data_IF_122077210135
#
_entry.id   IF_122077210135
#
_cell.length_a   1.000
_cell.length_b   1.000
_cell.length_c   1.000
_cell.angle_alpha   90.00
_cell.angle_beta   90.00
_cell.angle_gamma   90.00
#
_symmetry.space_group_name_H-M   'P 1'
#
loop_
_entity.id
_entity.type
_entity.pdbx_description
1 polymer ?
#
# COMPACT_ATOMS: atom_id res chain seq x y z
N UNK A 1 -11.51 -15.72 10.15
CA UNK A 1 -11.59 -14.23 10.57
C UNK A 1 -10.98 -13.48 9.57
N UNK A 2 -11.49 -12.95 9.14
CA UNK A 2 -11.37 -11.54 7.85
C UNK A 2 -9.90 -10.35 8.00
N UNK A 3 -8.92 -10.78 8.07
CA UNK A 3 -7.68 -9.52 8.40
C UNK A 3 -8.23 -8.42 8.01
N UNK A 4 -8.76 -7.91 8.82
CA UNK A 4 -8.99 -6.14 9.02
C UNK A 4 -7.61 -5.41 8.90
N UNK A 5 -7.91 -4.79 7.83
CA UNK A 5 -6.53 -3.61 8.00
C UNK A 5 -7.02 -3.00 8.87
N UNK A 6 -6.35 -2.53 9.88
CA UNK A 6 -6.42 -1.07 10.22
C UNK A 6 -6.56 0.21 9.99
N UNK A 7 -7.22 1.39 10.59
CA UNK A 7 -7.43 2.25 9.81
C UNK A 7 -6.13 3.26 9.50
N UNK A 8 -5.72 3.58 10.18
CA UNK A 8 -4.08 4.03 10.28
C UNK A 8 -3.79 3.88 8.68
N UNK A 9 -3.85 2.11 8.39
CA UNK A 9 -2.83 1.83 6.86
C UNK A 9 -3.61 2.19 6.10
N UNK A 10 -4.79 1.97 6.15
CA UNK A 10 -5.52 2.78 5.09
C UNK A 10 -5.55 4.16 4.53
N UNK A 11 -5.58 5.05 5.06
CA UNK A 11 -5.80 6.48 5.64
C UNK A 11 -3.64 6.83 4.90
N UNK A 12 -3.30 5.80 5.55
CA UNK A 12 -2.07 6.45 4.79
C UNK A 12 -1.34 5.98 3.63
N UNK A 13 -2.23 4.48 3.17
CA UNK A 13 -2.25 3.68 1.55
C UNK A 13 -2.72 4.80 0.31
N UNK A 14 -4.24 5.38 1.22
CA UNK A 14 -4.95 6.47 0.53
C UNK A 14 -4.18 7.59 0.17
N UNK A 15 -3.22 8.09 0.96
CA UNK A 15 -2.42 9.62 0.92
C UNK A 15 -1.69 9.13 -0.10
N UNK A 16 -0.70 7.67 -0.17
CA UNK A 16 -0.06 7.80 -0.86
C UNK A 16 -0.61 7.63 -2.44
N UNK A 17 -1.95 7.07 -3.08
CA UNK A 17 -2.11 6.65 -3.87
C UNK A 17 -2.64 8.04 -4.35
N UNK A 18 -2.74 8.70 -3.53
CA UNK A 18 -3.61 10.49 -4.06
C UNK A 18 -2.42 11.32 -4.75
N UNK A 19 -1.57 10.91 -4.11
CA UNK A 19 0.00 11.78 -4.08
C UNK A 19 0.65 11.17 -4.99
N UNK A 20 0.78 9.15 -5.36
CA UNK A 20 0.92 8.70 -6.77
C UNK A 20 0.75 8.13 -7.42
N UNK A 21 -0.72 8.82 -8.12
CA UNK A 21 -1.66 7.75 -8.81
C UNK A 21 -1.06 7.19 -9.77
N UNK A 22 -0.01 7.54 -10.31
CA UNK A 22 0.12 6.83 -11.91
C UNK A 22 1.51 5.58 -11.34
N UNK A 23 1.97 5.53 -10.16
CA UNK A 23 3.21 4.77 -9.49
C UNK A 23 2.22 3.14 -9.60
N UNK A 24 1.66 3.54 -8.49
CA UNK A 24 0.68 2.21 -7.84
C UNK A 24 -0.27 1.24 -8.84
N UNK A 25 -0.32 0.14 -9.09
CA UNK A 25 -0.75 -0.79 -9.59
C UNK A 25 -1.61 -2.01 -9.19
N UNK A 26 -2.04 -2.71 -10.01
CA UNK A 26 -2.69 -4.01 -9.16
C UNK A 26 -1.44 -5.08 -8.74
N UNK A 27 -0.50 -5.15 -9.23
CA UNK A 27 0.66 -5.47 -9.04
C UNK A 27 1.51 -5.71 -7.79
N UNK A 28 1.64 -6.38 -6.70
CA UNK A 28 1.99 -6.70 -5.38
C UNK A 28 3.48 -6.01 -5.18
N UNK A 29 4.10 -6.77 -5.99
CA UNK A 29 5.88 -6.99 -5.87
C UNK A 29 5.93 -5.60 -6.33
N UNK A 30 5.41 -4.85 -7.55
CA UNK A 30 6.01 -3.21 -8.10
C UNK A 30 5.80 -1.95 -6.98
N UNK A 31 4.35 -2.27 -6.25
CA UNK A 31 3.88 -1.47 -5.38
C UNK A 31 4.86 -1.61 -4.18
N UNK A 32 5.37 -3.06 -3.51
CA UNK A 32 6.37 -3.30 -2.78
C UNK A 32 8.05 -2.55 -2.79
N UNK A 33 8.00 -2.51 -4.34
CA UNK A 33 9.38 -2.08 -4.93
C UNK A 33 9.20 -0.68 -4.52
N UNK A 34 8.18 0.12 -4.81
CA UNK A 34 8.23 1.41 -4.95
C UNK A 34 8.15 2.15 -3.44
N UNK A 35 7.33 0.74 -2.33
CA UNK A 35 7.09 1.66 -0.91
C UNK A 35 8.46 1.57 -0.02
N UNK A 36 9.64 0.57 -0.63
CA UNK A 36 10.54 0.33 -0.94
C UNK A 36 11.90 1.79 -0.84
N UNK A 37 11.67 2.18 -2.27
CA UNK A 37 12.16 3.07 -3.04
C UNK A 37 11.97 4.47 -2.26
N UNK A 38 10.55 4.82 -1.92
CA UNK A 38 10.32 5.95 -0.81
C UNK A 38 11.20 6.25 0.29
N UNK A 39 11.68 4.94 0.82
CA UNK A 39 12.71 4.86 2.42
C UNK A 39 11.73 5.36 3.55
N UNK A 40 10.28 5.07 3.19
CA UNK A 40 9.81 5.41 4.35
C UNK A 40 9.94 4.56 5.56
N UNK A 41 10.05 4.93 7.01
CA UNK A 41 10.52 4.06 8.16
C UNK A 41 8.97 2.89 8.75
N UNK A 42 8.56 2.15 7.57
CA UNK A 42 7.80 1.19 7.93
C UNK A 42 8.34 -0.09 8.50
N UNK A 43 7.64 -0.88 9.09
CA UNK A 43 7.83 -1.82 9.66
C UNK A 43 7.34 -2.91 8.21
N UNK A 44 8.04 -3.95 8.12
CA UNK A 44 8.07 -5.11 6.89
C UNK A 44 6.55 -4.94 7.44
N UNK A 45 5.28 -5.77 8.34
CA UNK A 45 4.52 -5.66 8.42
C UNK A 45 3.13 -4.72 7.72
N UNK A 46 3.70 -3.27 8.12
CA UNK A 46 2.75 -2.04 7.64
C UNK A 46 2.65 -2.11 6.18
N UNK A 47 4.29 -2.59 5.38
CA UNK A 47 4.36 -2.56 4.19
C UNK A 47 3.56 -3.33 3.18
N UNK A 48 3.25 -4.50 4.05
CA UNK A 48 2.57 -5.47 3.22
C UNK A 48 1.51 -5.82 3.09
N UNK A 49 0.70 -4.76 4.11
CA UNK A 49 -0.66 -4.46 4.83
C UNK A 49 -1.08 -3.01 3.70
N UNK A 50 0.13 -1.86 3.85
CA UNK A 50 0.06 -0.87 2.57
C UNK A 50 -0.12 -1.41 1.07
N UNK A 51 1.02 -2.18 0.50
CA UNK A 51 0.86 -2.88 -0.68
C UNK A 51 -0.44 -3.73 -0.83
N UNK A 52 -1.04 -4.60 -0.57
CA UNK A 52 -1.97 -5.41 -0.14
C UNK A 52 -3.30 -4.79 -0.62
N UNK A 53 -3.56 -3.38 0.30
CA UNK A 53 -4.25 -3.03 0.40
C UNK A 53 -5.07 -2.14 -0.75
N UNK A 54 -3.13 -1.74 -1.55
CA UNK A 54 -3.36 -1.24 -2.84
C UNK A 54 -3.69 -1.47 -4.01
N UNK A 55 -3.11 -2.76 -4.36
CA UNK A 55 -3.39 -3.88 -5.08
C UNK A 55 -4.97 -4.05 -4.72
N UNK A 56 -5.78 -4.38 -3.77
CA UNK A 56 -7.16 -4.56 -3.91
C UNK A 56 -8.20 -3.74 -3.83
N UNK A 57 -7.63 -2.04 -4.23
CA UNK A 57 -8.19 -0.81 -4.39
C UNK A 57 -7.96 -0.59 -6.16
N UNK A 58 -7.09 -0.98 -6.47
CA UNK A 58 -6.94 -0.74 -8.11
C UNK A 58 -7.58 -2.01 -8.55
N UNK A 59 -7.80 -3.25 -8.21
CA UNK A 59 -8.48 -4.20 -8.67
C UNK A 59 -10.30 -3.96 -8.40
N UNK A 60 -10.71 -3.33 -7.88
CA UNK A 60 -12.13 -2.94 -7.72
C UNK A 60 -12.49 -1.49 -8.39
#
# INVERSE_FOLDING_TARGET
MGKAVPKNIKARARSLMEAFPDVFSSDFEKNKEFLNSLGLPFFKSTRNNVAGYISRQKHK
#
